data_IF_789551133365
#
_entry.id   IF_789551133365
#
_cell.length_a   1.000
_cell.length_b   1.000
_cell.length_c   1.000
_cell.angle_alpha   90.00
_cell.angle_beta   90.00
_cell.angle_gamma   90.00
#
_symmetry.space_group_name_H-M   'P 1'
#
loop_
_entity.id
_entity.type
_entity.pdbx_description
1 polymer ?
#
# COMPACT_ATOMS: atom_id res chain seq x y z
N UNK A 1 -17.25 -3.67 1.92
CA UNK A 1 -16.34 -3.18 1.35
C UNK A 1 -14.59 -3.80 0.71
N UNK A 2 -14.48 -3.08 -0.26
CA UNK A 2 -12.45 -3.57 -0.36
C UNK A 2 -11.76 -2.71 -0.54
N UNK A 3 -10.31 -3.42 -0.44
CA UNK A 3 -9.07 -2.16 -0.45
C UNK A 3 -8.28 -3.17 -0.87
N UNK A 4 -7.06 -2.29 -0.92
CA UNK A 4 -6.17 -2.92 -1.82
C UNK A 4 -5.17 -2.15 -1.45
N UNK A 5 -4.06 -2.33 -0.91
CA UNK A 5 -2.47 -1.89 -0.52
C UNK A 5 -1.57 -2.65 -1.44
N UNK A 6 -0.78 -1.54 -1.67
CA UNK A 6 0.62 -1.29 -2.82
C UNK A 6 1.51 -0.34 -2.41
N UNK A 7 2.61 -0.61 -3.03
CA UNK A 7 3.55 0.17 -2.91
C UNK A 7 5.43 -1.19 -2.43
N UNK A 8 6.44 -0.32 -2.07
CA UNK A 8 7.41 -0.77 -1.82
C UNK A 8 7.78 -1.74 -0.62
N UNK A 9 6.83 -2.73 0.08
CA UNK A 9 6.80 -3.52 1.05
C UNK A 9 7.64 -4.86 0.99
N UNK A 10 9.02 -4.82 1.17
CA UNK A 10 9.55 -5.83 2.01
C UNK A 10 8.90 -6.10 3.10
N UNK A 11 8.46 -7.53 3.24
CA UNK A 11 7.46 -8.10 4.41
C UNK A 11 8.64 -8.24 5.90
N UNK A 12 9.98 -8.33 5.17
CA UNK A 12 10.80 -8.45 6.56
C UNK A 12 11.34 -6.61 7.04
N UNK A 13 11.76 -5.90 5.97
CA UNK A 13 11.35 -4.26 6.20
C UNK A 13 10.28 -3.82 7.16
N UNK A 14 9.34 -4.17 6.88
CA UNK A 14 8.38 -3.66 8.00
C UNK A 14 8.15 -4.59 9.16
N UNK A 15 9.04 -5.88 9.21
CA UNK A 15 8.76 -6.77 10.36
C UNK A 15 10.11 -6.15 11.41
N UNK A 16 11.36 -5.55 10.93
CA UNK A 16 12.19 -4.95 11.74
C UNK A 16 11.63 -3.42 12.15
N UNK A 17 10.93 -3.16 11.70
CA UNK A 17 10.18 -1.74 12.16
C UNK A 17 11.16 -0.50 11.35
N UNK A 18 11.88 -1.00 10.23
CA UNK A 18 12.42 0.13 8.70
C UNK A 18 11.00 0.81 8.61
N UNK A 19 11.61 2.31 8.40
CA UNK A 19 10.68 3.07 7.44
C UNK A 19 10.08 2.64 6.12
N UNK A 20 8.87 2.70 5.51
CA UNK A 20 8.15 1.73 4.70
C UNK A 20 6.87 2.88 4.68
N UNK A 21 6.69 3.15 3.43
CA UNK A 21 5.75 3.96 2.62
C UNK A 21 4.65 2.73 2.05
N UNK A 22 3.54 2.68 2.00
CA UNK A 22 2.24 1.89 1.42
C UNK A 22 1.89 3.32 1.22
N UNK A 23 0.59 2.43 -0.36
CA UNK A 23 -0.90 3.12 -0.60
C UNK A 23 -2.13 1.58 -0.50
N UNK A 24 -2.86 3.05 -0.09
CA UNK A 24 -4.17 2.05 0.17
C UNK A 24 -5.37 2.51 -0.48
N UNK A 25 -5.95 1.81 -1.29
CA UNK A 25 -7.59 2.42 -2.25
C UNK A 25 -8.55 1.58 -1.48
N UNK A 26 -9.73 2.02 -1.95
CA UNK A 26 -10.72 1.58 -1.37
C UNK A 26 -12.26 1.89 -1.97
N UNK A 27 -12.70 0.52 -2.02
CA UNK A 27 -14.07 1.06 -2.89
C UNK A 27 -15.08 1.95 -1.65
N UNK A 28 -14.60 2.33 -0.74
CA UNK A 28 -15.17 2.78 0.38
C UNK A 28 -14.32 4.44 0.85
N UNK A 29 -14.36 5.65 1.04
CA UNK A 29 -13.86 6.52 1.64
C UNK A 29 -13.62 6.02 2.91
N UNK A 30 -14.83 6.35 3.64
CA UNK A 30 -14.70 6.09 5.20
C UNK A 30 -13.74 4.92 5.92
N UNK A 31 -13.83 3.63 4.69
CA UNK A 31 -13.16 2.68 4.74
C UNK A 31 -11.75 2.65 4.57
N UNK A 32 -11.60 3.03 3.43
CA UNK A 32 -10.37 3.78 3.05
C UNK A 32 -9.13 4.30 4.23
N UNK A 33 -10.36 5.46 5.19
CA UNK A 33 -9.66 5.90 6.35
C UNK A 33 -9.48 5.68 7.70
N UNK A 34 -10.53 4.56 7.92
CA UNK A 34 -10.47 3.45 8.99
C UNK A 34 -8.93 2.66 8.61
N UNK A 35 -9.11 1.89 7.73
CA UNK A 35 -7.59 1.04 7.43
C UNK A 35 -6.42 2.08 7.08
N UNK A 36 -6.54 3.57 6.92
CA UNK A 36 -5.31 4.29 6.56
C UNK A 36 -5.03 4.26 8.33
N UNK A 37 -6.04 4.90 9.09
CA UNK A 37 -5.43 5.03 10.78
C UNK A 37 -4.95 3.91 11.40
N UNK A 38 -6.01 2.66 11.32
CA UNK A 38 -5.30 1.76 11.55
C UNK A 38 -3.75 1.02 11.59
N UNK A 39 -3.16 1.41 9.79
CA UNK A 39 -1.98 0.78 9.39
C UNK A 39 -0.99 1.77 9.73
N UNK A 40 -1.61 3.18 9.79
CA UNK A 40 -0.50 4.43 9.75
C UNK A 40 0.36 3.83 11.22
N UNK A 41 1.63 4.46 11.22
CA UNK A 41 2.62 4.13 12.64
C UNK A 41 3.24 4.91 12.10
N UNK A 42 3.70 6.46 12.52
CA UNK A 42 4.48 7.46 12.59
C UNK A 42 5.50 7.13 12.16
N UNK A 43 6.58 6.25 12.93
CA UNK A 43 7.79 5.79 13.17
C UNK A 43 8.23 4.97 12.10
N UNK A 44 7.37 4.04 11.62
CA UNK A 44 7.70 2.63 11.04
C UNK A 44 7.23 2.59 9.28
N UNK A 45 5.49 3.02 9.56
CA UNK A 45 4.93 2.84 8.28
C UNK A 45 3.92 3.72 8.09
N UNK A 46 4.13 4.92 6.85
CA UNK A 46 3.56 6.07 6.46
C UNK A 46 2.51 5.04 5.12
N UNK A 47 0.95 5.43 5.41
CA UNK A 47 -0.15 5.32 4.69
C UNK A 47 -0.49 6.34 4.26
N UNK A 48 -0.47 6.04 2.78
CA UNK A 48 -1.00 7.21 1.81
C UNK A 48 -2.09 6.68 0.87
N UNK A 49 -3.71 7.24 1.11
CA UNK A 49 -4.57 7.17 0.14
C UNK A 49 -4.42 7.33 -1.25
N UNK A 50 -5.08 6.76 -1.90
CA UNK A 50 -5.10 6.89 -3.44
C UNK A 50 -6.61 6.21 -3.80
N UNK A 51 -7.47 7.72 -4.34
CA UNK A 51 -8.75 7.03 -5.16
C UNK A 51 -8.82 5.87 -6.08
N UNK A 52 -7.65 5.89 -7.03
CA UNK A 52 -7.61 4.90 -8.03
C UNK A 52 -7.19 3.30 -7.61
N UNK A 53 -8.54 2.68 -7.63
CA UNK A 53 -8.30 1.13 -7.02
C UNK A 53 -7.69 0.30 -7.97
N UNK A 54 -8.18 0.61 -9.64
CA UNK A 54 -7.31 0.27 -10.31
C UNK A 54 -5.86 0.40 -11.00
N UNK A 55 -5.79 1.48 -10.77
CA UNK A 55 -3.71 1.92 -11.01
C UNK A 55 -3.40 1.42 -10.25
N UNK A 56 -3.93 1.14 -8.79
CA UNK A 56 -2.84 0.93 -7.60
C UNK A 56 -3.14 -0.90 -7.85
N UNK A 57 -4.07 -1.64 -8.21
CA UNK A 57 -3.87 -3.49 -8.70
C UNK A 57 -2.83 -3.12 -9.79
N UNK A 58 -2.81 -2.35 -10.62
CA UNK A 58 -2.08 -3.22 -11.57
C UNK A 58 -0.99 -2.42 -11.73
N UNK A 59 -0.83 -1.22 -11.22
CA UNK A 59 1.13 -0.92 -10.61
C UNK A 59 1.67 -2.23 -9.93
N UNK A 60 0.53 -2.68 -9.16
CA UNK A 60 1.49 -3.67 -7.99
C UNK A 60 1.17 -4.92 -8.59
N UNK A 61 0.61 -5.07 -9.83
CA UNK A 61 0.95 -6.41 -10.53
C UNK A 61 1.95 -6.50 -11.36
N UNK A 62 2.22 -4.90 -12.46
CA UNK A 62 2.86 -4.74 -13.68
C UNK A 62 4.82 -4.76 -13.26
N UNK A 63 4.58 -4.06 -11.80
CA UNK A 63 5.98 -4.24 -11.14
C UNK A 63 6.78 -5.20 -11.36
N UNK A 64 6.37 -6.12 -11.06
CA UNK A 64 6.61 -7.89 -10.98
C UNK A 64 7.26 -8.30 -12.01
N UNK A 65 6.22 -8.33 -13.33
CA UNK A 65 7.06 -8.27 -14.74
C UNK A 65 8.33 -7.66 -14.94
N UNK A 66 8.23 -6.39 -15.09
CA UNK A 66 9.35 -5.49 -15.31
C UNK A 66 10.19 -6.13 -14.45
N UNK A 67 10.54 -6.01 -13.05
CA UNK A 67 11.41 -6.85 -12.10
C UNK A 67 12.12 -7.75 -12.58
N UNK A 68 11.12 -8.67 -13.99
CA UNK A 68 11.69 -10.14 -14.23
C UNK A 68 12.27 -9.83 -15.40
N UNK A 69 12.20 -8.72 -16.47
CA UNK A 69 12.46 -8.46 -17.49
C UNK A 69 13.81 -7.47 -17.34
N UNK A 70 13.87 -6.54 -16.48
CA UNK A 70 15.22 -5.79 -16.09
C UNK A 70 16.11 -6.37 -16.17
#
# INVERSE_FOLDING_TARGET
PFAVFSGPTFAKEIAVGLPTAITVAASDVEFSKELQQLFHCDKSVRVYKNSDMIGVQLGGAVKNVIAIGA
#
